data_IF_177117147342
#
_entry.id   IF_177117147342
#
_cell.length_a   1.000
_cell.length_b   1.000
_cell.length_c   1.000
_cell.angle_alpha   90.00
_cell.angle_beta   90.00
_cell.angle_gamma   90.00
#
_symmetry.space_group_name_H-M   'P 1'
#
loop_
_entity.id
_entity.type
_entity.pdbx_description
1 polymer ?
#
# COMPACT_ATOMS: atom_id res chain seq x y z
N UNK A 1 1.85 25.46 -6.79
CA UNK A 1 0.69 24.48 -6.87
C UNK A 1 0.56 23.31 -7.61
N UNK A 2 1.03 22.90 -8.40
CA UNK A 2 1.03 21.70 -9.52
C UNK A 2 1.71 20.78 -8.77
N UNK A 3 2.98 20.63 -8.39
CA UNK A 3 3.60 19.83 -7.66
C UNK A 3 2.30 18.60 -7.05
N UNK A 4 2.23 19.59 -5.80
CA UNK A 4 1.15 18.97 -4.88
C UNK A 4 0.27 17.90 -5.55
N UNK A 5 -0.61 18.28 -6.64
CA UNK A 5 -1.60 17.25 -6.65
C UNK A 5 -1.33 16.14 -7.60
N UNK A 6 -0.12 16.05 -8.37
CA UNK A 6 0.48 14.92 -8.66
C UNK A 6 0.82 14.10 -7.72
N UNK A 7 1.58 14.48 -6.57
CA UNK A 7 1.99 13.53 -5.33
C UNK A 7 0.67 12.57 -4.67
N UNK A 8 -1.04 13.64 -4.93
CA UNK A 8 -1.80 13.05 -4.46
C UNK A 8 -2.39 11.98 -5.07
N UNK A 9 -2.22 11.69 -6.50
CA UNK A 9 -2.50 11.21 -7.66
C UNK A 9 -1.61 9.85 -7.46
N UNK A 10 -0.54 9.88 -6.90
CA UNK A 10 0.64 9.08 -6.82
C UNK A 10 0.38 8.00 -5.21
N UNK A 11 0.09 8.68 -4.78
CA UNK A 11 -0.42 8.11 -3.15
C UNK A 11 -1.51 7.35 -2.91
N UNK A 12 -2.88 8.08 -4.13
CA UNK A 12 -4.06 7.29 -3.92
C UNK A 12 -3.89 6.87 -5.01
N UNK A 13 -3.29 6.68 -6.29
CA UNK A 13 -2.91 5.32 -7.30
C UNK A 13 -2.57 4.55 -6.21
N UNK A 14 -1.16 4.47 -5.44
CA UNK A 14 -0.91 3.29 -4.52
C UNK A 14 -2.00 2.51 -3.77
N UNK A 15 -2.46 2.94 -3.12
CA UNK A 15 -3.24 2.69 -2.06
C UNK A 15 -4.55 1.93 -2.60
N UNK A 16 -5.49 2.41 -4.31
CA UNK A 16 -6.17 2.49 -5.08
C UNK A 16 -6.12 1.14 -5.84
N UNK A 17 -4.79 1.47 -6.54
CA UNK A 17 -4.57 0.22 -7.34
C UNK A 17 -3.66 -0.42 -6.85
N UNK A 18 -2.62 -0.07 -6.40
CA UNK A 18 -0.80 -1.08 -6.42
C UNK A 18 -1.58 -1.85 -5.26
N UNK A 19 -1.53 -1.23 -3.96
CA UNK A 19 -2.10 -2.18 -2.85
C UNK A 19 -3.06 -2.76 -3.31
N UNK A 20 -4.24 -3.09 -3.60
CA UNK A 20 -5.12 -4.19 -3.81
C UNK A 20 -4.43 -4.83 -4.72
N UNK A 21 -3.74 -4.77 -5.77
CA UNK A 21 -3.92 -5.27 -6.68
C UNK A 21 -2.20 -6.67 -6.60
N UNK A 22 -1.38 -6.01 -5.87
CA UNK A 22 -0.54 -6.76 -4.95
C UNK A 22 -1.19 -7.54 -3.92
N UNK A 23 -1.86 -7.31 -3.10
CA UNK A 23 -2.68 -8.17 -1.92
C UNK A 23 -3.25 -8.86 -2.96
N UNK A 24 -4.22 -8.52 -4.05
CA UNK A 24 -4.73 -10.00 -4.97
C UNK A 24 -4.14 -10.78 -4.93
N UNK A 25 -2.97 -10.09 -6.01
CA UNK A 25 -1.90 -11.94 -6.04
C UNK A 25 -1.23 -12.36 -5.24
N UNK A 26 -1.26 -11.77 -4.31
CA UNK A 26 -0.27 -12.32 -3.06
C UNK A 26 -1.97 -13.23 -2.70
N UNK A 27 -2.93 -12.88 -2.20
CA UNK A 27 -3.63 -13.68 -1.51
C UNK A 27 -4.03 -14.97 -2.64
N UNK A 28 -4.25 -14.41 -3.68
CA UNK A 28 -4.90 -15.50 -4.35
C UNK A 28 -3.80 -17.13 -4.82
N UNK A 29 -2.54 -16.42 -4.71
CA UNK A 29 -1.54 -17.31 -4.58
C UNK A 29 -1.33 -18.14 -3.00
N UNK A 30 -1.61 -17.60 -2.17
CA UNK A 30 -1.31 -17.71 -0.30
C UNK A 30 -2.15 -18.41 -0.17
N UNK A 31 -3.75 -18.54 -0.78
CA UNK A 31 -5.04 -19.55 -0.37
C UNK A 31 -4.61 -20.64 -1.68
N UNK A 32 -3.75 -20.67 -2.29
CA UNK A 32 -3.85 -21.74 -3.03
C UNK A 32 -2.36 -23.09 -2.47
N UNK A 33 -1.56 -22.48 -1.75
CA UNK A 33 -0.73 -22.81 -1.17
C UNK A 33 -0.03 -23.15 0.21
N UNK A 34 -0.75 -21.88 0.98
CA UNK A 34 -0.51 -21.55 2.52
C UNK A 34 -1.59 -22.11 3.00
N UNK A 35 -1.41 -22.41 4.55
CA UNK A 35 -2.81 -22.60 5.60
C UNK A 35 -3.04 -20.74 6.10
N UNK A 36 -3.82 -21.03 5.81
CA UNK A 36 -4.79 -19.48 6.29
C UNK A 36 -4.50 -18.63 7.24
N UNK A 37 -3.82 -19.03 8.88
CA UNK A 37 -3.48 -18.48 9.67
C UNK A 37 -1.86 -17.79 8.93
N UNK A 38 -1.04 -18.48 7.77
CA UNK A 38 0.09 -17.97 7.22
C UNK A 38 -0.37 -16.73 6.25
N UNK A 39 -1.30 -16.85 5.75
CA UNK A 39 -1.89 -16.22 4.67
C UNK A 39 -2.14 -15.06 5.30
N UNK A 40 -2.76 -14.57 6.16
CA UNK A 40 -3.22 -13.45 6.94
C UNK A 40 -2.27 -12.98 7.54
N UNK A 41 -0.93 -13.93 7.95
CA UNK A 41 -0.05 -13.14 8.28
C UNK A 41 1.28 -12.45 7.47
N UNK A 42 0.98 -13.15 6.30
CA UNK A 42 1.43 -12.49 5.02
C UNK A 42 0.66 -11.26 4.38
N UNK A 43 -0.10 -11.26 4.79
CA UNK A 43 -1.25 -10.02 4.23
C UNK A 43 -0.25 -8.78 5.16
N UNK A 44 -0.52 -8.97 6.75
CA UNK A 44 -0.15 -8.04 7.29
C UNK A 44 1.73 -7.61 6.86
N UNK A 45 2.19 -8.47 6.63
CA UNK A 45 3.98 -8.10 5.98
C UNK A 45 3.70 -7.53 4.70
N UNK A 46 2.86 -7.34 4.23
CA UNK A 46 2.92 -6.83 2.75
C UNK A 46 2.67 -5.55 3.04
N UNK A 47 1.45 -5.44 3.61
CA UNK A 47 1.21 -4.23 3.53
C UNK A 47 2.11 -3.36 4.85
N UNK A 48 2.89 -4.18 5.49
CA UNK A 48 3.21 -3.46 6.52
C UNK A 48 4.81 -2.73 5.56
N UNK A 49 5.13 -3.29 4.28
CA UNK A 49 6.28 -3.15 3.35
C UNK A 49 5.94 -1.67 2.86
N UNK A 50 4.45 -1.95 1.79
CA UNK A 50 3.97 -1.20 1.00
C UNK A 50 3.28 0.24 1.74
N UNK A 51 2.63 0.12 2.87
CA UNK A 51 2.38 0.90 3.30
C UNK A 51 3.21 2.17 4.28
N UNK A 52 4.37 2.12 4.82
CA UNK A 52 4.86 3.35 5.81
C UNK A 52 5.48 3.61 4.62
N UNK A 53 6.07 3.90 3.52
CA UNK A 53 7.13 4.54 2.91
C UNK A 53 5.88 5.76 1.80
N UNK A 54 4.95 5.48 1.77
CA UNK A 54 4.19 6.29 0.81
C UNK A 54 3.77 7.09 1.50
N UNK A 55 2.57 6.40 2.95
CA UNK A 55 2.54 7.56 4.06
C UNK A 55 3.29 8.13 4.42
N UNK A 56 4.46 7.94 4.70
CA UNK A 56 5.45 8.72 5.46
C UNK A 56 5.87 10.01 4.40
N UNK A 57 6.02 9.80 3.06
CA UNK A 57 6.28 10.69 1.81
C UNK A 57 5.01 11.75 1.85
N UNK A 58 3.89 10.89 1.82
CA UNK A 58 2.54 11.51 1.74
C UNK A 58 2.54 12.91 2.99
N UNK A 59 2.87 12.25 4.21
CA UNK A 59 2.36 13.11 5.43
C UNK A 59 3.01 14.24 5.41
N UNK A 60 4.69 13.92 5.25
CA UNK A 60 5.66 14.60 5.38
C UNK A 60 5.80 16.50 4.23
N UNK A 61 5.41 15.72 3.39
CA UNK A 61 5.04 16.63 2.26
C UNK A 61 3.74 17.52 2.06
N UNK A 62 2.76 16.91 2.57
CA UNK A 62 1.41 17.47 2.58
C UNK A 62 0.69 17.79 4.16
N UNK A 63 1.29 16.82 4.68
CA UNK A 63 -0.31 17.19 6.18
C UNK A 63 1.26 17.71 7.64
N UNK A 64 2.57 17.40 7.29
CA UNK A 64 3.63 18.29 8.21
C UNK A 64 3.72 19.68 7.93
N UNK A 65 3.53 20.21 6.49
CA UNK A 65 3.95 21.15 5.82
C UNK A 65 2.77 22.91 6.05
N UNK A 66 1.60 22.02 6.69
CA UNK A 66 0.44 22.90 6.93
C UNK A 66 0.79 23.05 8.72
#
# INVERSE_FOLDING_TARGET
>A
MKKSLIMDILFFSHLIILLPLLTFFYVAYAITYLSMPATVIGVFIVWGILLPYPFYLYWNKRIKII
#
